data_IF_759903126569
#
_entry.id   IF_759903126569
#
_cell.length_a   1.000
_cell.length_b   1.000
_cell.length_c   1.000
_cell.angle_alpha   90.00
_cell.angle_beta   90.00
_cell.angle_gamma   90.00
#
_symmetry.space_group_name_H-M   'P 1'
#
loop_
_entity.id
_entity.type
_entity.pdbx_description
1 polymer ?
#
# COMPACT_ATOMS: atom_id res chain seq x y z
N UNK A 1 -3.81 -19.95 -24.68
CA UNK A 1 -2.29 -20.53 -24.35
C UNK A 1 -2.55 -21.57 -23.54
N UNK A 2 -2.29 -22.62 -23.29
CA UNK A 2 -2.26 -24.10 -21.87
C UNK A 2 -0.93 -23.32 -21.45
N UNK A 3 -1.31 -23.11 -20.43
CA UNK A 3 -0.31 -22.38 -19.27
C UNK A 3 0.34 -23.54 -18.30
N UNK A 4 1.61 -24.08 -19.06
CA UNK A 4 1.86 -24.69 -18.09
C UNK A 4 3.13 -23.58 -17.10
N UNK A 5 3.30 -24.56 -16.22
CA UNK A 5 4.78 -23.71 -15.17
C UNK A 5 5.64 -22.97 -15.89
N UNK A 6 6.25 -23.56 -16.90
CA UNK A 6 7.63 -22.95 -17.72
C UNK A 6 6.89 -21.83 -18.60
N UNK A 7 5.79 -21.59 -18.85
CA UNK A 7 5.47 -20.66 -19.72
C UNK A 7 5.31 -19.58 -18.73
N UNK A 8 4.49 -19.68 -17.81
CA UNK A 8 4.10 -18.92 -16.38
C UNK A 8 5.57 -18.38 -15.92
N UNK A 9 6.51 -19.43 -16.04
CA UNK A 9 8.13 -18.46 -15.48
C UNK A 9 8.77 -17.76 -16.47
N UNK A 10 8.56 -18.21 -17.67
CA UNK A 10 8.92 -16.84 -19.06
C UNK A 10 8.09 -16.00 -19.08
N UNK A 11 7.27 -15.80 -18.89
CA UNK A 11 5.96 -14.82 -19.49
C UNK A 11 6.59 -13.77 -18.00
N UNK A 12 6.62 -13.91 -16.58
CA UNK A 12 6.88 -13.21 -15.49
C UNK A 12 8.04 -12.92 -15.35
N UNK A 13 9.54 -13.53 -16.23
CA UNK A 13 10.77 -12.87 -16.43
C UNK A 13 10.71 -11.79 -17.23
N UNK A 14 10.24 -12.15 -18.65
CA UNK A 14 10.02 -11.26 -19.94
C UNK A 14 9.26 -9.85 -19.37
N UNK A 15 8.23 -9.92 -18.38
CA UNK A 15 7.43 -8.80 -17.75
C UNK A 15 8.37 -7.89 -16.88
N UNK A 16 8.97 -8.91 -16.45
CA UNK A 16 10.05 -8.04 -15.22
C UNK A 16 10.69 -7.41 -15.88
N UNK A 17 11.51 -7.72 -17.24
CA UNK A 17 12.52 -7.35 -18.02
C UNK A 17 12.07 -6.28 -18.62
N UNK A 18 10.63 -6.41 -19.43
CA UNK A 18 10.59 -5.63 -20.38
C UNK A 18 9.99 -4.30 -19.16
N UNK A 19 9.72 -4.24 -17.77
CA UNK A 19 9.11 -2.99 -16.90
C UNK A 19 11.07 -2.45 -16.78
N UNK A 20 11.87 -3.29 -16.63
CA UNK A 20 13.10 -2.29 -15.86
C UNK A 20 13.86 -2.26 -16.73
N UNK A 21 13.49 -2.64 -18.20
CA UNK A 21 14.63 -1.77 -19.05
C UNK A 21 13.43 -0.12 -19.84
N UNK A 22 12.08 -0.38 -19.90
CA UNK A 22 11.34 0.66 -19.94
C UNK A 22 11.25 1.52 -18.51
N UNK A 23 11.14 1.62 -17.91
CA UNK A 23 11.54 2.30 -16.70
C UNK A 23 13.07 3.46 -16.35
N UNK A 24 13.94 2.46 -17.36
CA UNK A 24 15.26 3.61 -17.53
C UNK A 24 14.74 4.61 -18.46
N UNK A 25 13.81 4.42 -19.64
CA UNK A 25 13.96 5.16 -20.39
C UNK A 25 12.97 6.25 -19.78
N UNK A 26 11.65 5.99 -19.04
CA UNK A 26 10.68 6.85 -18.54
C UNK A 26 11.53 7.88 -17.08
N UNK A 27 12.80 7.55 -17.02
CA UNK A 27 13.50 8.27 -16.18
C UNK A 27 13.73 9.66 -16.52
N UNK A 28 13.97 9.64 -18.33
CA UNK A 28 14.16 10.48 -19.11
C UNK A 28 13.56 11.16 -19.13
N UNK A 29 12.24 10.94 -19.72
CA UNK A 29 10.83 11.98 -19.99
C UNK A 29 10.10 12.83 -18.32
N UNK A 30 10.66 12.14 -17.39
CA UNK A 30 9.79 12.59 -16.31
C UNK A 30 8.56 11.91 -15.47
N UNK A 31 8.41 10.56 -16.29
CA UNK A 31 7.27 10.11 -16.28
C UNK A 31 7.70 8.97 -15.06
N UNK A 32 6.23 9.03 -14.48
CA UNK A 32 6.43 8.10 -12.93
C UNK A 32 6.81 6.47 -13.35
N UNK A 33 7.80 5.76 -12.65
CA UNK A 33 8.46 4.52 -13.08
C UNK A 33 6.88 3.41 -13.18
N UNK A 34 5.99 3.73 -11.99
CA UNK A 34 5.33 2.93 -11.72
C UNK A 34 3.79 3.04 -12.65
N UNK A 35 3.63 4.02 -13.27
CA UNK A 35 2.68 4.21 -14.86
C UNK A 35 3.22 3.04 -15.85
N UNK A 36 4.45 3.70 -16.28
CA UNK A 36 5.13 2.39 -16.92
C UNK A 36 5.22 0.92 -16.91
N UNK A 37 4.95 0.61 -15.61
CA UNK A 37 5.05 -0.52 -15.06
C UNK A 37 4.04 -1.66 -15.37
N UNK A 38 2.14 -0.42 -15.20
CA UNK A 38 1.51 -0.79 -15.35
C UNK A 38 0.65 -0.20 -16.98
N UNK A 39 1.57 0.62 -17.85
CA UNK A 39 1.28 0.23 -19.10
C UNK A 39 1.98 -0.91 -20.46
N UNK A 40 3.29 -1.50 -19.32
CA UNK A 40 4.02 -2.56 -20.07
C UNK A 40 2.85 -3.90 -19.58
N UNK A 41 2.03 -3.78 -18.47
CA UNK A 41 1.01 -4.74 -17.85
C UNK A 41 -0.37 -4.89 -18.75
N UNK A 42 -0.77 -3.29 -19.32
CA UNK A 42 -1.31 -3.07 -20.07
C UNK A 42 -1.21 -3.71 -21.86
N UNK A 43 0.20 -3.28 -21.75
CA UNK A 43 0.53 -4.29 -23.22
C UNK A 43 0.89 -5.58 -23.36
N UNK A 44 0.86 -6.24 -22.28
CA UNK A 44 0.69 -7.78 -22.40
C UNK A 44 -0.56 -7.97 -22.10
N UNK A 45 -0.99 -7.15 -21.47
CA UNK A 45 -2.69 -8.01 -20.84
C UNK A 45 -3.84 -8.26 -22.03
N UNK A 46 -5.00 -8.64 -22.03
CA UNK A 46 -6.04 -8.90 -22.47
C UNK A 46 -6.19 -7.96 -23.89
N UNK A 47 -6.26 -6.56 -23.63
CA UNK A 47 -6.34 -5.90 -24.55
C UNK A 47 -5.18 -5.42 -25.94
N UNK A 48 -3.70 -6.40 -25.02
CA UNK A 48 -2.64 -6.17 -26.24
C UNK A 48 -2.26 -7.39 -26.44
N UNK A 49 -1.37 -8.14 -26.05
CA UNK A 49 -1.01 -9.99 -26.50
C UNK A 49 -1.64 -11.01 -26.11
N UNK A 50 -2.68 -10.70 -25.06
CA UNK A 50 -4.17 -11.55 -25.16
C UNK A 50 -3.70 -12.94 -23.35
N UNK A 51 -2.55 -12.09 -22.89
CA UNK A 51 -2.31 -12.63 -21.38
C UNK A 51 -3.40 -12.51 -20.47
N UNK A 52 -4.32 -13.43 -20.32
CA UNK A 52 -5.84 -13.01 -19.34
C UNK A 52 -5.24 -13.67 -17.91
N UNK A 53 -5.02 -12.20 -17.18
CA UNK A 53 -5.53 -12.65 -15.67
C UNK A 53 -6.66 -12.15 -14.69
N UNK A 54 -7.30 -13.17 -15.17
CA UNK A 54 -9.16 -12.69 -14.42
C UNK A 54 -9.05 -13.45 -12.36
N UNK A 55 -8.04 -14.21 -12.24
CA UNK A 55 -8.23 -14.06 -10.49
C UNK A 55 -8.34 -12.93 -9.65
N UNK A 56 -9.51 -12.49 -9.38
CA UNK A 56 -9.29 -11.45 -8.09
C UNK A 56 -8.85 -12.08 -7.31
N UNK A 57 -8.85 -13.38 -6.67
CA UNK A 57 -8.15 -13.83 -5.72
C UNK A 57 -6.67 -13.87 -5.60
N UNK A 58 -5.90 -14.23 -7.12
CA UNK A 58 -4.64 -13.88 -6.84
C UNK A 58 -4.17 -12.69 -7.05
N UNK A 59 -4.97 -11.19 -7.64
CA UNK A 59 -4.60 -10.34 -7.51
C UNK A 59 -4.64 -9.64 -6.11
N UNK A 60 -5.57 -10.02 -5.19
CA UNK A 60 -5.76 -9.46 -4.15
C UNK A 60 -4.48 -10.16 -3.37
N UNK A 61 -4.19 -11.44 -3.09
CA UNK A 61 -3.00 -11.89 -2.78
C UNK A 61 -2.01 -11.23 -3.06
N UNK A 62 -1.59 -11.05 -4.79
CA UNK A 62 -0.49 -10.51 -4.87
C UNK A 62 -0.56 -8.77 -4.53
N UNK A 63 -1.12 -8.23 -4.22
CA UNK A 63 -1.75 -7.15 -3.83
C UNK A 63 -1.79 -6.59 -2.67
N UNK A 64 -1.90 -7.51 -1.17
CA UNK A 64 -1.61 -7.88 0.19
C UNK A 64 0.03 -8.08 0.38
N UNK A 65 0.70 -9.18 -0.39
CA UNK A 65 2.01 -9.27 -0.03
C UNK A 65 2.73 -7.77 -0.48
N UNK A 66 2.77 -7.41 -1.63
CA UNK A 66 2.85 -6.37 -1.94
C UNK A 66 3.07 -4.95 -1.08
N UNK A 67 1.47 -4.52 -0.73
CA UNK A 67 1.58 -3.69 -0.07
C UNK A 67 2.04 -3.82 1.30
N UNK A 68 2.11 -4.86 1.60
CA UNK A 68 2.95 -4.76 3.21
C UNK A 68 4.02 -4.35 3.53
N UNK A 69 4.70 -5.24 1.96
CA UNK A 69 6.23 -4.85 2.11
C UNK A 69 6.51 -3.37 1.68
N UNK A 70 5.76 -2.89 0.73
CA UNK A 70 6.15 -1.41 0.67
C UNK A 70 5.52 -0.50 1.57
N UNK A 71 4.49 -0.80 2.46
CA UNK A 71 4.16 0.23 3.97
C UNK A 71 5.00 0.03 4.57
N UNK A 72 5.16 -1.24 5.15
CA UNK A 72 6.91 -1.75 6.24
C UNK A 72 8.34 -0.63 5.79
N UNK A 73 8.60 -0.93 4.33
CA UNK A 73 9.83 -0.32 4.12
C UNK A 73 9.18 1.50 4.13
N UNK A 74 8.54 1.59 3.76
CA UNK A 74 7.90 3.25 3.66
C UNK A 74 8.15 3.78 4.99
N UNK A 75 7.16 3.00 6.19
CA UNK A 75 7.46 3.07 7.72
C UNK A 75 9.17 3.18 7.93
N UNK A 76 9.57 1.97 7.52
CA UNK A 76 11.29 2.12 7.88
C UNK A 76 11.81 3.68 7.51
N UNK A 77 11.70 4.46 6.15
CA UNK A 77 11.95 5.62 5.96
C UNK A 77 11.49 6.92 6.48
N UNK A 78 10.27 6.38 7.52
CA UNK A 78 9.72 7.47 7.87
C UNK A 78 10.54 8.10 9.31
N UNK A 79 11.21 9.01 9.49
CA UNK A 79 12.06 9.81 10.39
C UNK A 79 11.17 10.38 11.50
N UNK A 80 10.93 9.57 12.62
CA UNK A 80 9.92 9.90 13.53
C UNK A 80 10.43 11.39 14.12
N UNK A 81 12.01 11.92 14.06
CA UNK A 81 12.69 13.18 14.63
C UNK A 81 11.67 14.27 13.44
N UNK A 82 11.97 14.02 12.16
CA UNK A 82 11.33 14.89 11.33
C UNK A 82 10.26 15.30 10.69
N UNK A 83 9.07 14.15 11.29
CA UNK A 83 7.60 13.72 11.17
C UNK A 83 6.60 14.56 12.32
N UNK A 84 7.30 14.73 13.39
CA UNK A 84 6.99 14.76 14.78
C UNK A 84 6.38 16.24 15.04
N UNK A 85 6.95 17.41 14.26
CA UNK A 85 6.80 18.78 13.90
C UNK A 85 4.90 18.92 13.46
N UNK A 86 5.08 17.99 12.02
CA UNK A 86 3.90 17.51 11.21
C UNK A 86 3.10 16.47 11.46
N UNK A 87 3.23 16.08 12.76
CA UNK A 87 2.27 15.06 13.29
C UNK A 87 0.67 15.12 12.99
N UNK A 88 0.80 16.18 13.52
CA UNK A 88 -1.01 16.26 13.92
C UNK A 88 -1.27 16.57 12.15
N UNK A 89 -1.25 17.62 11.22
CA UNK A 89 -1.54 17.87 10.27
C UNK A 89 -1.51 16.55 9.31
N UNK A 90 -0.26 15.87 9.76
CA UNK A 90 -0.32 14.22 8.34
C UNK A 90 -1.63 13.92 8.94
N UNK A 91 -1.73 13.53 10.26
CA UNK A 91 -2.38 12.56 10.49
C UNK A 91 -3.95 13.07 9.95
N UNK A 92 -4.40 14.42 10.31
CA UNK A 92 -5.18 14.82 10.04
C UNK A 92 -5.69 14.78 8.68
N UNK A 93 -4.80 15.03 7.93
CA UNK A 93 -4.73 14.96 6.21
C UNK A 93 -5.38 13.36 5.82
N UNK A 94 -4.25 12.17 6.30
CA UNK A 94 -4.32 11.19 6.23
C UNK A 94 -5.76 10.59 6.57
N UNK A 95 -6.74 10.86 7.72
CA UNK A 95 -7.74 10.29 7.92
C UNK A 95 -9.25 11.06 7.49
N UNK A 96 -9.28 12.76 7.88
CA UNK A 96 -10.20 13.54 7.80
C UNK A 96 -10.11 13.38 6.18
N UNK A 97 -9.08 14.03 5.36
CA UNK A 97 -8.82 14.51 4.20
C UNK A 97 -9.39 12.98 3.11
N UNK A 98 -8.96 11.61 3.67
CA UNK A 98 -9.48 10.85 2.89
C UNK A 98 -11.04 10.32 3.24
N UNK A 99 -11.59 10.71 4.17
CA UNK A 99 -13.24 10.95 5.07
C UNK A 99 -13.79 11.66 3.69
N UNK A 100 -13.07 13.00 3.77
CA UNK A 100 -13.50 13.90 3.00
C UNK A 100 -13.82 14.11 1.27
N UNK A 101 -12.10 13.45 1.06
CA UNK A 101 -12.18 13.13 -0.10
C UNK A 101 -13.56 11.65 -0.85
N UNK A 102 -13.39 10.56 0.37
CA UNK A 102 -14.38 9.46 -0.48
C UNK A 102 -15.80 9.89 -0.25
N UNK A 103 -16.21 10.93 0.02
CA UNK A 103 -17.47 11.65 0.56
C UNK A 103 -17.76 12.55 -0.08
N UNK A 104 -17.06 13.68 -0.70
CA UNK A 104 -16.99 14.46 -1.62
C UNK A 104 -17.24 14.24 -3.02
N UNK A 105 -15.98 13.00 -3.50
CA UNK A 105 -16.25 12.12 -4.55
C UNK A 105 -16.95 10.90 -4.93
N UNK A 106 -17.77 10.11 -3.76
CA UNK A 106 -18.56 9.58 -3.57
C UNK A 106 -20.20 10.16 -4.31
N UNK A 107 -20.21 11.48 -3.20
CA UNK A 107 -21.62 12.49 -3.64
C UNK A 107 -21.32 13.10 -5.03
N UNK A 108 -20.17 13.30 -5.83
CA UNK A 108 -20.32 13.45 -7.14
C UNK A 108 -20.81 12.59 -8.11
N UNK A 109 -19.86 11.11 -7.94
CA UNK A 109 -20.36 10.15 -8.67
C UNK A 109 -21.89 9.22 -8.53
N UNK A 110 -22.38 9.90 -7.31
CA UNK A 110 -23.79 9.56 -7.10
C UNK A 110 -24.58 10.47 -7.92
N UNK A 111 -24.56 12.03 -7.45
CA UNK A 111 -24.96 12.94 -8.40
C UNK A 111 -24.93 12.61 -10.12
N UNK A 112 -23.40 12.30 -10.91
CA UNK A 112 -23.33 12.04 -11.90
C UNK A 112 -23.92 10.74 -12.25
N UNK A 113 -24.10 9.93 -11.79
CA UNK A 113 -25.16 8.78 -12.26
C UNK A 113 -26.05 8.61 -12.07
N UNK A 114 -26.77 10.18 -11.41
CA UNK A 114 -28.57 9.72 -11.96
C UNK A 114 -28.70 10.99 -13.00
N UNK A 115 -27.67 11.59 -13.82
CA UNK A 115 -28.42 12.09 -14.69
C UNK A 115 -28.32 11.06 -16.03
N UNK A 116 -29.86 11.02 -16.26
CA UNK A 116 -30.70 10.13 -17.05
C UNK A 116 -29.69 9.66 -18.69
N UNK A 117 -29.04 10.00 -18.96
CA UNK A 117 -28.23 10.47 -20.72
C UNK A 117 -27.17 8.87 -20.39
N UNK A 118 -26.62 8.55 -19.10
CA UNK A 118 -25.83 7.39 -18.85
C UNK A 118 -26.11 6.11 -18.62
N UNK A 119 -27.61 5.88 -17.91
CA UNK A 119 -28.16 5.02 -17.70
C UNK A 119 -27.70 3.93 -16.75
N UNK A 120 -26.67 4.64 -16.01
CA UNK A 120 -25.84 3.90 -14.59
C UNK A 120 -26.25 4.49 -13.84
N UNK A 121 -27.00 4.40 -13.27
CA UNK A 121 -27.28 4.65 -12.01
C UNK A 121 -27.05 3.99 -10.73
N UNK A 122 -25.80 4.25 -9.93
CA UNK A 122 -25.29 3.87 -8.59
C UNK A 122 -25.59 4.12 -7.63
N UNK A 123 -26.35 3.32 -6.58
CA UNK A 123 -26.62 3.36 -5.25
C UNK A 123 -25.33 4.69 -4.93
N UNK A 124 -25.53 4.99 -3.63
CA UNK A 124 -24.93 5.85 -3.01
C UNK A 124 -23.60 5.00 -2.09
N UNK A 125 -24.01 3.97 -1.39
CA UNK A 125 -22.74 3.38 -0.98
C UNK A 125 -21.98 2.82 -2.04
N UNK A 126 -22.58 2.24 -3.38
CA UNK A 126 -21.30 1.90 -4.26
C UNK A 126 -20.71 3.01 -4.98
N UNK A 127 -21.21 4.09 -4.99
CA UNK A 127 -20.48 5.51 -5.35
C UNK A 127 -19.54 5.46 -4.18
N UNK A 128 -19.79 5.76 -2.89
CA UNK A 128 -18.91 5.80 -1.90
C UNK A 128 -17.70 4.63 -2.04
N UNK A 129 -17.98 3.61 -1.71
CA UNK A 129 -16.77 2.34 -2.59
C UNK A 129 -16.12 2.91 -3.27
N UNK A 130 -16.54 2.88 -4.56
CA UNK A 130 -15.39 3.34 -5.44
C UNK A 130 -15.03 4.45 -5.35
N UNK A 131 -15.45 5.32 -4.46
CA UNK A 131 -14.31 6.97 -4.04
C UNK A 131 -13.62 6.61 -3.13
N UNK A 132 -13.83 5.77 -2.35
CA UNK A 132 -12.99 5.04 -1.06
C UNK A 132 -11.77 4.77 -1.79
N UNK A 133 -11.36 3.47 -2.47
CA UNK A 133 -11.01 3.39 -3.47
C UNK A 133 -10.02 3.86 -4.26
N UNK A 134 -10.47 4.92 -4.18
CA UNK A 134 -9.37 6.14 -4.82
C UNK A 134 -9.22 7.64 -4.15
N UNK A 135 -9.31 7.15 -2.82
CA UNK A 135 -9.18 7.93 -1.62
C UNK A 135 -7.93 7.84 -1.07
N UNK A 136 -6.96 7.24 -1.76
CA UNK A 136 -5.25 7.10 -1.30
C UNK A 136 -5.01 7.99 -2.26
N UNK A 137 -3.22 8.18 -1.84
CA UNK A 137 -2.30 8.79 -2.88
C UNK A 137 -1.48 7.54 -2.89
N UNK A 138 -0.75 7.38 -3.76
CA UNK A 138 0.66 6.57 -4.05
C UNK A 138 2.03 7.12 -3.37
N UNK A 139 1.96 5.98 -2.22
CA UNK A 139 3.12 6.85 -1.32
C UNK A 139 4.70 6.62 -2.04
N UNK A 140 4.48 5.36 -2.99
CA UNK A 140 6.23 5.16 -3.44
C UNK A 140 5.88 6.02 -4.63
N UNK A 141 5.22 6.36 -5.41
CA UNK A 141 5.43 7.55 -6.11
C UNK A 141 5.47 9.12 -5.64
N UNK A 142 5.30 9.17 -4.45
CA UNK A 142 5.45 10.49 -3.93
C UNK A 142 7.17 10.32 -2.98
N UNK A 143 7.22 9.24 -3.01
CA UNK A 143 8.45 9.50 -2.34
C UNK A 143 9.64 9.39 -3.61
N UNK A 144 9.41 8.71 -4.24
CA UNK A 144 10.50 8.71 -5.68
C UNK A 144 10.38 9.79 -6.15
N UNK A 145 9.24 10.61 -6.52
CA UNK A 145 9.02 12.01 -6.63
C UNK A 145 10.17 12.38 -6.25
N UNK A 146 10.05 12.94 -4.83
CA UNK A 146 10.57 13.68 -3.67
C UNK A 146 12.35 13.49 -3.86
N UNK A 147 12.61 11.95 -4.27
CA UNK A 147 14.05 11.97 -3.83
C UNK A 147 14.63 11.89 -5.34
N UNK A 148 14.05 11.96 -6.41
CA UNK A 148 14.79 12.24 -7.64
C UNK A 148 14.62 13.59 -7.91
N UNK A 149 13.90 14.19 -7.56
CA UNK A 149 13.89 15.75 -7.80
C UNK A 149 14.71 16.47 -7.18
N UNK A 150 14.94 15.90 -6.03
CA UNK A 150 15.64 16.61 -4.68
C UNK A 150 14.99 17.76 -4.39
N UNK A 151 13.49 17.73 -4.52
CA UNK A 151 13.06 18.62 -4.17
C UNK A 151 13.06 18.94 -2.23
N UNK A 152 13.71 19.99 -2.23
CA UNK A 152 13.48 20.94 -0.84
C UNK A 152 12.13 21.93 -0.55
N UNK A 153 11.57 20.93 -0.06
CA UNK A 153 9.92 21.92 0.04
C UNK A 153 9.84 22.31 1.27
N UNK A 154 9.94 24.01 1.41
CA UNK A 154 9.33 24.80 2.24
C UNK A 154 8.55 24.25 3.92
N UNK A 155 9.07 24.89 4.84
CA UNK A 155 8.22 24.52 6.01
C UNK A 155 7.71 23.29 6.40
N UNK A 156 8.43 22.32 6.51
CA UNK A 156 8.23 20.88 6.71
C UNK A 156 7.53 20.13 5.56
N UNK A 157 6.87 20.53 4.53
CA UNK A 157 6.02 20.35 3.56
C UNK A 157 6.29 18.35 3.02
N UNK A 158 7.28 18.37 2.72
CA UNK A 158 8.40 17.41 2.75
C UNK A 158 7.95 16.05 3.82
N UNK A 159 8.60 16.40 4.65
CA UNK A 159 8.03 14.96 6.36
C UNK A 159 6.48 14.72 6.53
N UNK A 160 5.77 16.05 5.69
CA UNK A 160 4.25 15.85 5.87
C UNK A 160 3.34 14.92 5.17
N UNK A 161 3.91 15.13 3.58
CA UNK A 161 3.65 14.72 2.54
C UNK A 161 3.75 13.34 2.98
N UNK A 162 5.22 12.99 3.10
CA UNK A 162 5.78 11.40 3.56
C UNK A 162 5.00 10.46 4.48
N UNK A 163 4.77 11.57 5.49
CA UNK A 163 3.51 11.23 6.28
C UNK A 163 1.89 10.66 6.17
N UNK A 164 1.92 11.61 5.38
CA UNK A 164 -0.17 11.75 5.02
C UNK A 164 -0.29 10.76 3.63
N UNK A 165 0.62 10.38 3.05
CA UNK A 165 1.04 9.06 2.17
C UNK A 165 1.52 8.03 2.49
N UNK A 166 2.11 7.66 3.34
CA UNK A 166 2.38 6.72 3.87
C UNK A 166 0.88 5.91 4.90
N UNK A 167 0.37 6.69 5.39
CA UNK A 167 -0.59 6.82 6.65
C UNK A 167 -2.08 6.23 5.86
N UNK A 168 -2.21 7.20 4.69
CA UNK A 168 -3.33 7.25 3.75
C UNK A 168 -4.45 5.72 3.35
N UNK A 169 -3.38 4.74 2.64
CA UNK A 169 -3.37 3.73 2.41
C UNK A 169 -4.05 3.27 3.51
N UNK A 170 -3.83 2.53 4.56
CA UNK A 170 -4.07 2.17 5.49
C UNK A 170 -5.72 2.58 5.62
N UNK A 171 -5.70 3.90 5.97
CA UNK A 171 -7.04 4.47 6.25
C UNK A 171 -7.97 4.03 5.29
N UNK A 172 -7.62 4.67 3.71
CA UNK A 172 -8.64 3.83 2.25
C UNK A 172 -9.23 2.43 2.52
N UNK A 173 -8.03 1.72 2.68
CA UNK A 173 -8.65 0.08 3.08
C UNK A 173 -9.59 0.19 3.90
N UNK A 174 -9.36 0.67 5.03
CA UNK A 174 -10.06 -0.12 6.65
C UNK A 174 -11.07 1.03 6.14
N UNK A 175 -11.84 2.02 5.44
CA UNK A 175 -12.97 2.92 4.57
C UNK A 175 -13.79 1.54 3.87
N UNK A 176 -12.73 1.04 2.64
CA UNK A 176 -13.43 0.29 1.52
C UNK A 176 -13.73 -0.85 2.60
N UNK A 177 -13.05 -1.52 3.21
CA UNK A 177 -13.40 -2.88 4.17
C UNK A 177 -14.82 -2.52 4.89
N UNK A 178 -14.88 -1.05 5.43
CA UNK A 178 -16.36 -1.30 6.56
C UNK A 178 -17.34 -1.13 5.56
N UNK A 179 -16.69 -0.50 4.13
CA UNK A 179 -18.42 -0.32 3.33
C UNK A 179 -18.81 -1.82 2.34
N UNK A 180 -17.54 -2.38 2.35
CA UNK A 180 -18.37 -3.27 1.59
C UNK A 180 -18.86 -4.58 2.77
N UNK A 181 -18.19 -4.26 4.01
CA UNK A 181 -18.85 -5.44 4.99
C UNK A 181 -20.40 -4.29 5.64
N UNK A 182 -20.93 -2.87 5.47
CA UNK A 182 -22.23 -2.38 5.21
C UNK A 182 -22.98 -2.66 3.95
N UNK A 183 -22.35 -2.97 2.65
CA UNK A 183 -23.49 -3.81 1.51
C UNK A 183 -23.47 -5.00 1.71
N UNK A 184 -22.71 -6.24 2.05
CA UNK A 184 -22.86 -7.36 2.13
C UNK A 184 -23.89 -7.53 3.07
N UNK A 185 -23.69 -6.80 4.57
CA UNK A 185 -24.52 -7.14 5.28
C UNK A 185 -26.20 -7.14 4.95
N UNK A 186 -26.94 -6.44 3.92
CA UNK A 186 -27.99 -5.58 3.50
C UNK A 186 -28.71 -4.99 4.42
N UNK A 187 -27.96 -4.94 5.78
CA UNK A 187 -29.09 -3.84 6.80
C UNK A 187 -29.41 -2.58 7.12
N UNK A 188 -28.96 -1.92 5.56
CA UNK A 188 -28.98 -0.49 5.86
C UNK A 188 -27.69 0.40 6.38
N UNK A 189 -27.49 1.13 6.17
CA UNK A 189 -26.53 2.04 6.34
C UNK A 189 -26.46 2.36 7.66
N UNK A 190 -25.79 1.92 8.74
CA UNK A 190 -25.68 2.05 10.44
C UNK A 190 -23.99 3.05 10.49
N UNK A 191 -24.09 4.06 10.35
CA UNK A 191 -22.95 4.66 10.76
C UNK A 191 -22.38 4.38 12.23
N UNK A 192 -23.09 3.64 12.97
CA UNK A 192 -22.92 3.56 14.46
C UNK A 192 -21.71 2.25 13.97
N UNK A 193 -22.26 1.21 13.54
CA UNK A 193 -21.30 0.31 13.45
C UNK A 193 -20.15 0.29 12.50
N UNK A 194 -20.33 1.31 11.65
CA UNK A 194 -19.19 1.90 10.60
C UNK A 194 -18.13 2.42 11.60
N UNK A 195 -18.33 3.37 12.51
CA UNK A 195 -17.18 4.25 13.02
C UNK A 195 -17.05 3.17 14.07
N UNK A 196 -17.91 2.18 14.90
CA UNK A 196 -16.99 1.40 15.79
C UNK A 196 -16.10 0.32 14.94
N UNK A 197 -16.38 -0.23 13.64
CA UNK A 197 -15.50 -1.01 13.11
C UNK A 197 -13.57 -0.24 12.29
N UNK A 198 -14.21 0.84 11.95
CA UNK A 198 -13.15 1.91 12.31
C UNK A 198 -12.57 2.16 13.29
N UNK A 199 -12.80 2.45 14.33
CA UNK A 199 -12.18 2.48 15.58
C UNK A 199 -11.01 1.29 16.10
N UNK A 200 -12.02 -0.10 16.03
CA UNK A 200 -11.51 -1.39 16.39
C UNK A 200 -10.34 -1.46 15.66
N UNK A 201 -10.60 -1.23 14.30
CA UNK A 201 -9.18 -1.70 13.37
C UNK A 201 -8.27 -0.40 13.11
N UNK A 202 -8.25 0.06 13.73
CA UNK A 202 -7.60 1.75 13.99
C UNK A 202 -6.74 0.97 15.50
N UNK A 203 -7.30 1.13 16.46
CA UNK A 203 -6.99 0.77 17.78
C UNK A 203 -5.58 -0.65 17.58
N UNK A 204 -6.79 -1.53 17.43
CA UNK A 204 -6.04 -3.25 17.12
C UNK A 204 -4.55 -3.00 16.34
N UNK A 205 -5.08 -2.37 15.10
CA UNK A 205 -3.45 -2.52 14.29
C UNK A 205 -2.37 -1.10 14.99
N UNK A 206 -2.92 -0.56 15.89
CA UNK A 206 -1.75 0.81 15.93
C UNK A 206 -1.39 -0.08 17.21
N UNK A 207 -2.12 -1.26 18.52
CA UNK A 207 -1.72 -1.40 19.56
C UNK A 207 -0.66 -3.10 19.08
N UNK A 208 -1.38 -3.52 17.80
CA UNK A 208 -0.40 -4.69 17.17
C UNK A 208 1.01 -4.38 16.67
N UNK A 209 0.88 -3.18 15.68
CA UNK A 209 2.39 -2.71 14.74
C UNK A 209 3.01 -2.10 16.03
N UNK A 210 2.88 -1.54 17.06
CA UNK A 210 3.53 -0.90 18.53
C UNK A 210 4.57 -2.18 19.03
N UNK A 211 3.45 -3.65 19.30
CA UNK A 211 4.05 -4.64 20.29
C UNK A 211 5.06 -5.44 19.37
N UNK A 212 4.42 -6.04 17.97
CA UNK A 212 5.18 -6.42 17.39
C UNK A 212 6.66 -5.48 16.75
N UNK A 213 6.81 -4.49 16.50
CA UNK A 213 7.54 -3.24 16.24
C UNK A 213 8.45 -3.26 17.34
N UNK A 214 8.76 -3.62 18.63
CA UNK A 214 9.05 -3.77 20.27
C UNK A 214 9.77 -4.95 19.83
N UNK A 215 9.14 -6.19 19.86
CA UNK A 215 9.21 -7.67 19.54
C UNK A 215 10.43 -7.80 18.34
N UNK A 216 10.50 -6.68 17.00
CA UNK A 216 11.01 -7.44 16.21
C UNK A 216 12.47 -6.44 16.33
N UNK A 217 12.26 -5.34 16.67
CA UNK A 217 13.42 -4.52 17.31
C UNK A 217 14.30 -5.58 18.53
N UNK A 218 14.12 -6.29 19.59
CA UNK A 218 14.19 -6.96 20.48
C UNK A 218 15.10 -8.32 19.66
N UNK A 219 14.48 -8.69 18.99
CA UNK A 219 14.06 -10.04 18.45
C UNK A 219 15.99 -10.12 17.30
N UNK A 220 15.85 -8.63 16.71
CA UNK A 220 16.95 -8.65 15.59
C UNK A 220 18.26 -8.66 16.53
N UNK A 221 18.26 -7.67 17.75
CA UNK A 221 19.23 -7.33 18.16
C UNK A 221 19.40 -8.15 19.55
N UNK A 222 19.08 -9.30 19.42
CA UNK A 222 19.26 -10.53 20.54
C UNK A 222 19.37 -11.34 19.97
N UNK A 223 19.04 -12.15 18.56
CA UNK A 223 19.23 -13.48 18.24
C UNK A 223 20.57 -13.05 17.27
N UNK A 224 21.43 -14.38 17.80
CA UNK A 224 23.05 -14.05 17.61
C UNK A 224 22.71 -15.21 15.85
N UNK A 225 22.33 -14.59 14.91
CA UNK A 225 22.32 -15.73 13.59
C UNK A 225 23.95 -15.78 12.90
N UNK A 226 23.95 -16.70 12.35
CA UNK A 226 25.51 -16.81 11.88
C UNK A 226 25.72 -16.49 10.65
N UNK A 227 24.59 -15.80 9.99
CA UNK A 227 24.43 -15.36 8.85
C UNK A 227 23.82 -14.58 8.54
N UNK A 228 24.53 -13.05 8.25
CA UNK A 228 23.86 -11.57 8.23
C UNK A 228 22.89 -11.59 7.21
N UNK A 229 22.64 -12.05 6.13
CA UNK A 229 21.58 -12.51 5.48
C UNK A 229 20.60 -12.74 6.12
N UNK A 230 20.79 -13.80 6.79
CA UNK A 230 19.39 -13.89 7.74
C UNK A 230 18.41 -13.32 8.23
N UNK A 231 18.77 -12.21 8.51
CA UNK A 231 18.48 -10.61 9.38
C UNK A 231 17.17 -10.52 8.56
N UNK A 232 17.48 -9.79 7.04
CA UNK A 232 16.51 -9.03 6.59
C UNK A 232 15.38 -10.37 6.56
N UNK A 233 15.92 -11.51 6.20
CA UNK A 233 14.65 -13.03 6.07
C UNK A 233 13.73 -12.99 7.22
N UNK A 234 14.05 -12.77 8.74
CA UNK A 234 13.50 -12.84 9.77
C UNK A 234 12.52 -11.71 10.06
N UNK A 235 13.26 -10.73 9.71
CA UNK A 235 12.40 -9.23 9.58
C UNK A 235 11.15 -8.93 8.79
N UNK A 236 11.20 -9.47 7.57
CA UNK A 236 10.09 -9.94 6.29
C UNK A 236 9.14 -10.92 7.19
N UNK A 237 9.20 -12.27 7.46
CA UNK A 237 8.49 -13.16 8.40
C UNK A 237 7.52 -12.58 9.12
N UNK A 238 8.61 -11.41 10.30
CA UNK A 238 8.20 -10.81 11.06
C UNK A 238 6.73 -9.89 10.69
N UNK A 239 6.94 -9.19 9.52
CA UNK A 239 6.00 -8.22 8.78
C UNK A 239 5.09 -9.10 8.37
N UNK A 240 4.77 -10.47 7.96
CA UNK A 240 3.70 -11.03 7.60
C UNK A 240 3.19 -11.34 8.88
N UNK A 241 3.62 -12.28 9.74
CA UNK A 241 3.00 -12.57 10.71
C UNK A 241 2.32 -11.30 11.77
N UNK A 242 2.65 -10.21 11.73
CA UNK A 242 2.19 -8.80 12.52
C UNK A 242 0.73 -8.76 11.52
N UNK A 243 0.92 -8.42 9.65
CA UNK A 243 -0.25 -8.49 9.35
C UNK A 243 -1.32 -9.10 9.56
N UNK A 244 -1.02 -10.53 9.70
CA UNK A 244 -2.18 -11.24 9.21
C UNK A 244 -2.62 -12.01 11.21
N UNK A 245 -1.79 -11.89 11.56
CA UNK A 245 -2.47 -11.94 13.68
C UNK A 245 -3.17 -10.49 13.85
N UNK A 246 -2.87 -9.16 13.28
CA UNK A 246 -3.36 -8.72 13.10
C UNK A 246 -4.96 -8.19 12.31
N UNK A 247 -4.94 -8.65 11.21
CA UNK A 247 -5.94 -9.31 10.19
C UNK A 247 -6.96 -10.06 10.68
N UNK A 248 -6.73 -11.39 11.83
CA UNK A 248 -7.57 -12.12 12.64
C UNK A 248 -7.98 -11.61 13.85
N UNK A 249 -7.54 -10.40 14.23
CA UNK A 249 -8.16 -9.78 15.63
C UNK A 249 -9.03 -8.55 15.12
N UNK A 250 -9.25 -8.76 14.02
CA UNK A 250 -9.91 -7.64 12.94
C UNK A 250 -9.58 -6.40 13.05
N UNK A 251 -7.91 -6.08 13.51
CA UNK A 251 -7.14 -4.80 13.11
C UNK A 251 -7.10 -4.87 11.65
N UNK A 252 -6.76 -3.64 11.61
CA UNK A 252 -5.76 -3.12 10.20
C UNK A 252 -4.66 -3.40 10.13
N UNK A 253 -4.34 -4.94 9.50
CA UNK A 253 -3.00 -5.18 9.14
C UNK A 253 -1.77 -4.29 8.75
N UNK A 254 -2.46 -3.42 7.92
CA UNK A 254 -1.44 -2.32 6.73
C UNK A 254 -1.10 -1.26 7.97
N UNK A 255 -1.83 -1.20 8.51
CA UNK A 255 -1.71 0.22 9.86
C UNK A 255 -0.51 -0.30 10.81
N UNK A 256 -0.47 -1.65 10.94
CA UNK A 256 0.28 -2.58 11.61
C UNK A 256 1.71 -2.69 11.36
N UNK A 257 1.63 -3.33 10.00
CA UNK A 257 3.02 -3.09 9.46
C UNK A 257 3.65 -1.86 9.34
N UNK A 258 2.40 -0.59 8.62
CA UNK A 258 3.66 0.26 8.70
C UNK A 258 4.28 0.79 9.73
N UNK A 259 3.20 0.95 11.07
CA UNK A 259 3.59 1.16 12.49
C UNK A 259 5.28 0.46 13.13
N UNK A 260 5.02 -0.73 12.56
CA UNK A 260 6.14 -1.70 12.83
C UNK A 260 7.16 -1.35 11.70
N UNK A 261 7.05 -0.58 10.87
CA UNK A 261 8.13 -0.13 9.78
C UNK A 261 8.73 0.87 10.64
N UNK A 262 7.96 2.01 11.31
CA UNK A 262 8.27 3.35 11.92
C UNK A 262 9.30 3.17 13.20
N UNK A 263 8.69 1.87 13.57
CA UNK A 263 9.75 1.72 14.97
C UNK A 263 11.38 0.90 14.24
N UNK A 264 10.96 -0.18 13.06
CA UNK A 264 12.08 -0.21 13.16
C UNK A 264 13.24 -0.18 12.24
N UNK A 265 12.67 1.46 11.76
CA UNK A 265 13.50 2.05 11.01
C UNK A 265 13.93 3.40 11.34
N UNK A 266 13.34 3.46 13.19
CA UNK A 266 13.97 4.52 13.81
C UNK A 266 14.97 3.60 14.87
N UNK A 267 14.84 2.52 15.15
CA UNK A 267 15.51 1.90 16.60
C UNK A 267 17.51 1.67 16.00
N UNK A 268 18.30 1.31 16.70
CA UNK A 268 19.30 0.82 16.11
C UNK A 268 19.51 -0.34 16.03
N UNK A 269 19.96 -1.45 15.10
CA UNK A 269 19.30 -2.60 14.68
C UNK A 269 20.87 -3.02 14.40
N UNK A 270 21.71 -4.02 14.77
CA UNK A 270 22.52 -4.59 14.11
C UNK A 270 22.26 -4.99 12.48
N UNK A 271 23.22 -5.20 11.78
CA UNK A 271 23.35 -5.22 10.28
C UNK A 271 21.99 -4.47 9.23
N UNK A 272 22.13 -2.86 9.59
CA UNK A 272 21.18 -2.08 9.12
C UNK A 272 21.28 -2.08 7.74
N UNK A 273 22.48 -2.05 7.18
CA UNK A 273 22.98 -1.91 6.16
C UNK A 273 22.24 -3.07 4.99
N UNK A 274 22.17 -4.27 6.05
CA UNK A 274 21.53 -5.66 4.70
C UNK A 274 20.60 -5.84 4.96
N UNK A 275 19.82 -5.24 5.74
CA UNK A 275 18.29 -4.87 6.10
C UNK A 275 18.09 -3.88 4.92
N UNK A 276 18.65 -2.67 5.30
CA UNK A 276 17.98 -1.76 4.26
C UNK A 276 18.61 -2.40 2.75
N UNK A 277 19.27 -2.83 2.03
CA UNK A 277 19.67 -3.18 0.99
C UNK A 277 18.57 -4.24 0.77
N UNK A 278 18.32 -4.87 1.14
CA UNK A 278 17.51 -6.39 0.87
C UNK A 278 15.89 -5.52 0.78
N UNK A 279 15.57 -5.18 1.64
CA UNK A 279 13.94 -4.56 1.79
C UNK A 279 14.18 -3.11 0.54
N UNK A 280 15.08 -2.86 0.54
CA UNK A 280 14.72 -2.06 -0.68
C UNK A 280 14.57 -2.28 -1.77
N UNK A 281 15.50 -3.41 -2.07
CA UNK A 281 15.29 -4.50 -3.23
C UNK A 281 13.84 -4.91 -3.79
N UNK A 282 13.30 -5.81 -2.61
CA UNK A 282 12.00 -6.64 -2.56
C UNK A 282 10.95 -5.44 -2.31
N UNK A 283 11.27 -4.22 -1.76
CA UNK A 283 9.84 -2.89 -2.46
C UNK A 283 9.89 -2.66 -3.92
N UNK A 284 11.12 -2.93 -4.34
CA UNK A 284 10.71 -2.73 -5.59
C UNK A 284 10.55 -3.90 -6.64
N UNK A 285 10.49 -4.81 -6.34
CA UNK A 285 10.33 -5.99 -7.04
C UNK A 285 8.63 -5.93 -6.73
N UNK A 286 8.19 -5.67 -5.10
CA UNK A 286 6.87 -5.72 -4.83
C UNK A 286 5.97 -4.69 -5.84
N UNK A 287 6.79 -3.55 -6.45
CA UNK A 287 5.95 -2.38 -6.71
C UNK A 287 5.82 -3.25 -8.41
N UNK A 288 6.67 -3.72 -9.17
CA UNK A 288 6.80 -4.16 -10.65
C UNK A 288 5.81 -5.43 -10.62
N UNK A 289 5.43 -6.22 -9.46
CA UNK A 289 4.91 -6.77 -9.59
C UNK A 289 3.64 -6.78 -9.35
N UNK A 290 2.90 -5.83 -8.68
CA UNK A 290 1.80 -5.54 -8.33
C UNK A 290 1.31 -4.24 -9.16
N UNK A 291 2.09 -3.61 -10.07
CA UNK A 291 1.62 -3.02 -11.11
C UNK A 291 1.61 -3.16 -12.63
N UNK A 292 2.31 -4.45 -12.86
CA UNK A 292 2.40 -5.41 -14.02
C UNK A 292 0.50 -6.24 -13.65
N UNK A 293 0.58 -6.67 -12.25
CA UNK A 293 -0.78 -7.79 -12.29
C UNK A 293 -1.51 -6.64 -12.58
N UNK A 294 -1.64 -5.50 -12.01
CA UNK A 294 -2.84 -4.14 -12.21
C UNK A 294 -3.24 -3.87 -13.73
N UNK A 295 -1.77 -3.79 -14.54
CA UNK A 295 -2.28 -3.96 -15.76
C UNK A 295 -2.88 -4.91 -16.77
N UNK A 296 -2.20 -6.30 -16.14
CA UNK A 296 -2.84 -7.49 -17.05
C UNK A 296 -4.40 -7.49 -17.10
#
# INVERSE_FOLDING_TARGET
MIFTAENILLIGAILIFCAIMISKTGYRFGIPTLLLFLLVGMGFGTDGLGLEFNSAKDAQFIGMIALSIILFTGGMDTKLRDIKPVMAQGMILSTVGVLLTTLLTGGFIFWLSGFSSMNIAMPILTSLLLAATMSSTDSASVFNLLRSQRMNLKENLKPMLELESGSNDPMAYMLTIALIQVIASGSGFDIGLLVKDLLVQFFVGGVMGYAFGRLAVWLINKVNLSNSSLYPILLLSLVFITFTITDLLHGNGYLAVYILGVIVGNARLVFRKEINTFMNGLTWFSQIVMFLSLGL
#
